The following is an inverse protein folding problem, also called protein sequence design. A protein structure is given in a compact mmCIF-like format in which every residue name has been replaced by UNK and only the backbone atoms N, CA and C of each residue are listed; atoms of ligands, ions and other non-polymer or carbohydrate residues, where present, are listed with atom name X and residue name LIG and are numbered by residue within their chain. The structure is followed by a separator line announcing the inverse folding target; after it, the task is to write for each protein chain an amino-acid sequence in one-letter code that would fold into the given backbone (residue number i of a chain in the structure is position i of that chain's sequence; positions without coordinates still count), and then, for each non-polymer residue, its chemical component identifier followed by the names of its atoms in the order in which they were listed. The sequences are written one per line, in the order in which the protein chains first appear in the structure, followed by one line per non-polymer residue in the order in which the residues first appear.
data_IF_893823682625
#
_entry.id   IF_893823682625
#
_cell.length_a   1.000
_cell.length_b   1.000
_cell.length_c   1.000
_cell.angle_alpha   90.00
_cell.angle_beta   90.00
_cell.angle_gamma   90.00
#
_symmetry.space_group_name_H-M   'P 1'
#
loop_
_entity.id
_entity.type
_entity.pdbx_description
1 polymer ?
#
# COMPACT_ATOMS: atom_id res chain seq x y z
N UNK A 1 16.54 -30.60 -1.69
CA UNK A 1 17.61 -30.40 -1.20
C UNK A 1 17.83 -29.73 -0.29
N UNK A 2 18.32 -30.22 1.17
CA UNK A 2 18.42 -29.96 2.08
C UNK A 2 19.79 -29.65 2.64
N UNK A 3 20.19 -27.83 2.75
CA UNK A 3 20.90 -27.15 3.11
C UNK A 3 21.54 -27.80 4.40
N UNK A 4 22.68 -28.15 4.88
CA UNK A 4 22.66 -28.99 6.51
C UNK A 4 23.34 -27.53 7.48
N UNK A 5 22.64 -27.03 8.11
CA UNK A 5 23.21 -25.70 8.62
C UNK A 5 23.92 -25.86 9.51
N UNK A 6 23.97 -27.10 10.46
CA UNK A 6 24.78 -27.27 11.75
C UNK A 6 26.22 -26.77 11.72
N UNK A 7 26.80 -26.08 10.75
CA UNK A 7 28.03 -25.73 10.65
C UNK A 7 28.31 -24.16 10.95
N UNK A 8 27.73 -23.25 11.24
CA UNK A 8 27.41 -22.02 11.31
C UNK A 8 27.21 -21.27 12.46
N UNK A 9 28.29 -20.73 13.23
CA UNK A 9 27.94 -19.80 14.39
C UNK A 9 26.40 -19.40 14.30
N UNK A 10 26.05 -18.83 15.88
CA UNK A 10 24.62 -18.43 15.51
C UNK A 10 24.54 -16.85 15.11
N UNK A 11 25.80 -16.17 15.09
CA UNK A 11 25.54 -14.88 14.57
C UNK A 11 25.53 -15.08 12.96
N UNK A 12 26.70 -16.29 12.35
CA UNK A 12 25.57 -16.38 11.06
C UNK A 12 24.77 -16.91 10.33
N UNK A 13 23.87 -17.39 11.41
CA UNK A 13 22.67 -18.22 11.15
C UNK A 13 21.89 -16.97 10.97
N UNK A 14 21.82 -16.05 12.32
CA UNK A 14 20.41 -15.36 12.02
C UNK A 14 20.57 -13.91 10.95
N UNK A 15 21.92 -13.62 10.50
CA UNK A 15 21.91 -12.96 9.55
C UNK A 15 21.90 -13.57 8.09
N UNK A 16 21.67 -14.69 7.97
CA UNK A 16 21.25 -15.63 6.84
C UNK A 16 19.67 -15.95 7.14
N UNK A 17 19.18 -16.22 7.89
CA UNK A 17 17.48 -16.22 8.65
C UNK A 17 16.96 -14.81 8.39
N UNK A 18 17.46 -13.90 8.73
CA UNK A 18 17.09 -12.71 8.25
C UNK A 18 16.62 -12.30 6.26
N UNK A 19 18.10 -12.81 5.88
CA UNK A 19 18.29 -12.43 4.26
C UNK A 19 16.72 -12.87 3.88
N UNK A 20 16.83 -14.38 4.08
CA UNK A 20 15.82 -15.50 3.92
C UNK A 20 14.75 -14.95 3.92
N UNK A 21 14.57 -14.61 5.01
CA UNK A 21 12.86 -14.20 5.35
C UNK A 21 12.39 -12.80 4.97
N UNK A 22 13.64 -12.13 4.73
CA UNK A 22 12.86 -10.02 3.95
C UNK A 22 13.30 -10.89 2.60
N UNK A 23 13.42 -11.64 1.68
CA UNK A 23 13.66 -12.38 0.22
C UNK A 23 12.16 -13.01 0.65
N UNK A 24 11.95 -13.92 1.27
CA UNK A 24 10.24 -14.78 1.24
C UNK A 24 9.59 -13.65 1.74
N UNK A 25 9.26 -12.88 2.22
CA UNK A 25 7.94 -11.45 2.52
C UNK A 25 7.71 -10.80 1.21
N UNK A 26 8.95 -10.10 0.54
CA UNK A 26 8.80 -9.59 -0.54
C UNK A 26 8.43 -10.23 -1.58
N UNK A 27 8.68 -11.54 -2.01
CA UNK A 27 7.95 -12.65 -2.90
C UNK A 27 6.53 -12.49 -2.47
N UNK A 28 6.15 -12.66 -1.34
CA UNK A 28 4.82 -13.19 -1.24
C UNK A 28 4.02 -11.41 -1.13
N UNK A 29 4.62 -10.09 -0.56
CA UNK A 29 4.01 -9.09 -1.19
C UNK A 29 4.00 -8.27 -2.63
N UNK A 30 4.67 -9.05 -3.77
CA UNK A 30 5.01 -9.02 -5.30
C UNK A 30 3.62 -9.60 -5.39
N UNK A 31 3.44 -11.25 -5.20
CA UNK A 31 2.22 -11.57 -5.56
C UNK A 31 1.00 -11.66 -4.97
N UNK A 32 0.42 -11.11 -3.80
CA UNK A 32 -0.86 -10.29 -3.36
C UNK A 32 -1.03 -9.47 -4.09
N UNK A 33 0.11 -8.35 -4.57
CA UNK A 33 -0.26 -7.36 -4.68
C UNK A 33 -0.87 -7.97 -6.53
N UNK A 34 -0.22 -8.69 -7.12
CA UNK A 34 -0.26 -9.47 -8.61
C UNK A 34 -1.69 -9.90 -8.53
N UNK A 35 -2.12 -10.50 -7.58
CA UNK A 35 -4.11 -11.30 -7.09
C UNK A 35 -4.81 -10.34 -7.28
N UNK A 36 -4.46 -9.11 -6.67
CA UNK A 36 -5.74 -8.13 -6.24
C UNK A 36 -5.28 -7.03 -8.04
N UNK A 37 -4.07 -6.95 -8.42
CA UNK A 37 -4.10 -6.26 -9.95
C UNK A 37 -5.01 -7.00 -10.93
N UNK A 38 -5.27 -8.23 -11.08
CA UNK A 38 -5.64 -9.26 -11.87
C UNK A 38 -6.85 -9.71 -11.63
N UNK A 39 -7.68 -9.27 -10.13
CA UNK A 39 -8.81 -9.21 -9.51
C UNK A 39 -9.89 -7.92 -10.16
N UNK A 40 -9.29 -7.08 -10.67
CA UNK A 40 -9.72 -5.95 -11.12
C UNK A 40 -10.61 -5.93 -12.33
N UNK A 41 -11.65 -5.49 -12.05
CA UNK A 41 -13.06 -5.46 -13.26
C UNK A 41 -13.32 -4.17 -13.23
N UNK A 42 -12.68 -3.38 -14.21
CA UNK A 42 -12.83 -1.78 -14.51
C UNK A 42 -13.54 -1.71 -15.84
N UNK A 43 -13.63 -2.91 -16.74
CA UNK A 43 -14.13 -2.56 -17.92
C UNK A 43 -16.35 -3.32 -17.66
N UNK A 44 -16.49 -4.17 -17.06
CA UNK A 44 -17.13 -4.84 -16.33
C UNK A 44 -18.40 -3.89 -16.09
N UNK A 45 -17.45 -3.65 -15.17
CA UNK A 45 -18.21 -2.57 -13.65
C UNK A 45 -18.80 -1.15 -14.29
N UNK A 46 -17.87 -0.64 -15.63
CA UNK A 46 -18.28 -0.02 -16.32
C UNK A 46 -19.48 0.23 -17.14
N UNK A 47 -19.40 -1.51 -17.83
CA UNK A 47 -20.95 -1.35 -18.62
C UNK A 47 -22.10 -2.30 -17.87
N UNK A 48 -21.64 -2.48 -16.49
CA UNK A 48 -22.67 -2.83 -15.90
C UNK A 48 -23.63 -1.29 -15.19
N UNK A 49 -22.84 -0.44 -14.72
CA UNK A 49 -22.94 0.89 -14.61
C UNK A 49 -23.93 1.29 -15.71
N UNK A 50 -23.79 1.55 -17.21
CA UNK A 50 -24.72 1.40 -18.19
C UNK A 50 -25.91 0.66 -18.26
N UNK A 51 -25.76 -0.27 -17.90
CA UNK A 51 -26.76 -0.86 -17.51
C UNK A 51 -28.03 -0.75 -16.31
N UNK A 52 -27.61 0.41 -15.47
CA UNK A 52 -27.88 1.12 -14.58
C UNK A 52 -28.01 -0.31 -13.30
N UNK A 53 -26.97 -1.11 -13.30
CA UNK A 53 -26.19 -2.02 -11.98
C UNK A 53 -25.78 -1.13 -11.21
N UNK A 54 -26.29 -1.80 -9.54
CA UNK A 54 -25.48 -1.18 -8.84
C UNK A 54 -23.53 -1.49 -8.26
N UNK A 55 -22.58 -0.96 -8.42
CA UNK A 55 -21.43 -0.85 -8.66
C UNK A 55 -20.70 -1.12 -7.06
N UNK A 56 -20.18 -2.15 -6.63
CA UNK A 56 -19.80 -2.05 -5.38
C UNK A 56 -18.87 -0.91 -4.54
N UNK A 57 -19.23 -0.18 -3.38
CA UNK A 57 -17.84 0.71 -2.83
C UNK A 57 -16.63 0.44 -2.43
N UNK A 58 -15.82 1.21 -2.38
CA UNK A 58 -14.42 1.31 -2.69
C UNK A 58 -13.35 1.80 -1.93
N UNK A 59 -12.24 1.97 -1.35
CA UNK A 59 -11.88 3.03 -0.84
C UNK A 59 -10.91 3.61 -1.84
N UNK A 60 -10.54 4.78 -1.87
CA UNK A 60 -10.01 5.97 -3.15
C UNK A 60 -8.59 5.81 -2.42
N UNK A 61 -7.41 6.31 -3.07
CA UNK A 61 -6.28 6.24 -2.97
C UNK A 61 -5.06 6.33 -3.52
N UNK A 62 -3.61 6.61 -3.53
CA UNK A 62 -2.68 6.11 -4.30
C UNK A 62 -2.33 5.19 -3.91
N UNK A 63 -2.07 4.19 -4.89
CA UNK A 63 -0.90 3.13 -4.59
C UNK A 63 0.21 3.42 -4.14
N UNK A 64 0.72 4.09 -4.43
CA UNK A 64 2.54 5.02 -4.55
C UNK A 64 2.04 5.48 -3.08
N UNK A 65 1.40 6.05 -2.47
CA UNK A 65 1.42 6.21 -0.72
C UNK A 65 1.42 4.92 0.15
N UNK A 66 1.38 3.70 -0.18
CA UNK A 66 1.57 2.20 0.32
C UNK A 66 0.48 1.96 0.38
N UNK A 67 -1.16 2.60 -0.05
CA UNK A 67 -2.11 2.20 0.08
C UNK A 67 -2.98 1.13 -1.12
N UNK A 68 -2.34 -0.06 -1.37
CA UNK A 68 -2.18 -1.68 -1.43
C UNK A 68 -3.42 -1.77 -1.31
N UNK A 69 -4.90 -1.31 -0.26
CA UNK A 69 -6.16 -1.60 -0.29
C UNK A 69 -7.39 -1.20 -0.78
N UNK A 70 -6.17 -0.29 -1.81
CA UNK A 70 -7.29 0.60 -2.88
C UNK A 70 -7.68 -0.40 -4.25
N UNK A 71 -6.98 -1.82 -4.32
CA UNK A 71 -7.08 -2.30 -5.09
C UNK A 71 -7.84 -3.73 -4.63
N UNK A 72 -8.94 -5.04 -5.25
CA UNK A 72 -8.97 -4.52 -6.59
C UNK A 72 -9.41 -3.12 -7.09
N UNK A 73 -9.62 -2.48 -8.32
CA UNK A 73 -10.06 -1.64 -9.23
C UNK A 73 -11.61 -1.94 -9.98
N UNK A 74 -12.49 -0.89 -10.31
CA UNK A 74 -13.86 -1.15 -10.73
C UNK A 74 -14.77 -1.03 -9.75
N UNK A 75 -14.62 -0.69 -8.46
CA UNK A 75 -15.39 -0.18 -7.11
C UNK A 75 -16.15 1.29 -7.82
N UNK A 76 -16.69 1.36 -7.06
CA UNK A 76 -17.48 2.78 -6.82
C UNK A 76 -16.71 3.64 -5.58
N UNK A 77 -15.58 3.86 -6.01
CA UNK A 77 -14.63 4.82 -5.19
C UNK A 77 -15.62 5.51 -4.00
N UNK A 78 -15.01 5.74 -2.71
CA UNK A 78 -15.34 6.94 -1.99
C UNK A 78 -13.73 7.71 -1.44
N UNK A 79 -13.93 8.75 -1.19
CA UNK A 79 -13.07 9.44 -0.72
C UNK A 79 -12.38 9.41 0.60
N UNK A 80 -12.99 10.09 1.66
CA UNK A 80 -13.00 9.58 2.94
C UNK A 80 -14.04 10.62 3.74
N UNK A 81 -14.28 10.98 4.45
CA UNK A 81 -15.39 11.83 5.70
C UNK A 81 -14.61 13.42 6.34
N UNK A 82 -15.29 13.86 5.71
CA UNK A 82 -14.70 15.56 5.71
C UNK A 82 -13.89 16.05 7.14
N UNK A 83 -15.02 15.60 8.02
CA UNK A 83 -15.12 15.83 9.62
C UNK A 83 -14.09 14.98 9.96
N UNK A 84 -13.29 14.10 9.29
CA UNK A 84 -12.11 13.18 9.98
C UNK A 84 -11.07 13.80 9.24
N UNK A 85 -10.85 14.93 8.62
CA UNK A 85 -9.66 15.32 8.28
C UNK A 85 -8.97 16.38 9.17
N UNK A 86 -8.28 15.75 9.46
CA UNK A 86 -6.41 16.20 10.14
C UNK A 86 -6.06 14.86 11.33
N UNK A 87 -6.21 14.08 10.16
CA UNK A 87 -4.80 12.74 11.11
C UNK A 87 -4.03 13.26 11.84
N UNK A 88 -3.83 13.01 12.95
CA UNK A 88 -2.48 12.91 14.14
C UNK A 88 -0.98 13.16 12.89
N UNK A 89 -0.99 12.44 12.16
CA UNK A 89 -0.07 12.04 11.48
C UNK A 89 0.06 13.36 10.35
N UNK A 90 -1.21 13.76 9.57
CA UNK A 90 -1.24 15.07 8.63
C UNK A 90 -1.05 16.18 9.34
N UNK A 91 -0.73 16.42 10.58
CA UNK A 91 -0.64 17.54 11.68
C UNK A 91 0.72 17.36 11.53
N UNK A 92 1.39 16.34 12.24
CA UNK A 92 2.60 16.24 12.44
C UNK A 92 3.53 16.56 10.75
N UNK A 93 3.00 16.03 9.80
CA UNK A 93 3.49 16.28 8.40
C UNK A 93 2.97 17.84 8.27
N UNK A 94 2.21 18.25 8.45
CA UNK A 94 1.99 19.66 8.05
C UNK A 94 2.83 20.57 8.96
N UNK A 95 3.14 20.36 10.21
CA UNK A 95 4.21 21.45 11.07
C UNK A 95 5.45 21.13 10.06
N UNK A 96 5.89 20.31 10.00
CA UNK A 96 7.72 19.59 9.54
C UNK A 96 7.47 20.17 8.05
N UNK A 97 6.66 20.67 7.20
CA UNK A 97 6.28 21.33 6.02
C UNK A 97 6.48 22.86 6.26
N UNK A 98 5.68 22.94 7.00
CA UNK A 98 5.40 24.49 7.74
C UNK A 98 7.06 25.05 7.90
N UNK A 99 7.56 24.43 9.33
CA UNK A 99 9.20 24.79 9.24
C UNK A 99 9.85 24.75 8.35
N UNK A 100 10.40 23.77 7.17
CA UNK A 100 10.92 23.93 5.93
C UNK A 100 10.59 25.05 5.16
N UNK A 101 9.48 25.79 4.92
CA UNK A 101 8.93 26.75 4.49
C UNK A 101 9.63 28.01 5.01
N UNK A 102 8.96 28.20 6.41
CA UNK A 102 9.36 29.56 6.98
C UNK A 102 10.99 30.29 6.53
N UNK A 103 11.58 29.40 6.29
CA UNK A 103 13.39 29.59 6.01
C UNK A 103 13.16 30.33 4.28
N UNK A 104 12.57 30.22 3.63
CA UNK A 104 11.89 30.62 2.01
C UNK A 104 10.97 31.57 1.77
N UNK A 105 10.13 32.51 2.87
CA UNK A 105 9.83 33.62 2.80
C UNK A 105 10.57 34.63 3.08
N UNK A 106 11.40 35.46 2.22
CA UNK A 106 11.79 36.92 2.03
C UNK A 106 10.96 37.81 2.65
N UNK A 107 11.16 38.25 3.94
CA UNK A 107 9.99 39.58 4.64
C UNK A 107 10.63 40.93 3.45
#
# INVERSE_FOLDING_TARGET
MAFNFQAWGGECYEKIAAVMWHSHTTTMRVLDLNERIEASREIESLLSGFNGRYIPAGPSGLITRGRNDVLPVGCNFYSLDPHRVSTRTAWEVGKRLAGKNSGKIPG
#
